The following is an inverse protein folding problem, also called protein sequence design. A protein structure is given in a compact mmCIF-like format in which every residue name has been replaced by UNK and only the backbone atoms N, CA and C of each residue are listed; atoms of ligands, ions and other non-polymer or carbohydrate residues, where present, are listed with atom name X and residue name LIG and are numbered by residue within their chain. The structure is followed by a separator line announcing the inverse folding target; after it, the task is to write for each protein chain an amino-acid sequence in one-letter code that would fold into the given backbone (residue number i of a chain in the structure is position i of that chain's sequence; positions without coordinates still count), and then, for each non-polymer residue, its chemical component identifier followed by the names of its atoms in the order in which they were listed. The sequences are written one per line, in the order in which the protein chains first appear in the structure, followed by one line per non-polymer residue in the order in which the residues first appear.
data_IF_520600501097
#
_entry.id   IF_520600501097
#
_cell.length_a   1.000
_cell.length_b   1.000
_cell.length_c   1.000
_cell.angle_alpha   90.00
_cell.angle_beta   90.00
_cell.angle_gamma   90.00
#
_symmetry.space_group_name_H-M   'P 1'
#
loop_
_entity.id
_entity.type
_entity.pdbx_description
1 polymer ?
#
# COMPACT_ATOMS: atom_id res chain seq x y z
N UNK A 1 12.92 -14.82 -0.96
CA UNK A 1 14.65 -14.00 -1.34
C UNK A 1 15.07 -13.70 0.35
N UNK A 2 16.00 -13.54 0.78
CA UNK A 2 16.10 -13.40 2.70
C UNK A 2 16.63 -11.79 2.03
N UNK A 3 16.24 -11.70 3.31
CA UNK A 3 16.31 -9.84 3.50
C UNK A 3 18.02 -9.43 3.56
N UNK A 4 18.36 -10.51 4.78
CA UNK A 4 19.98 -10.79 4.38
C UNK A 4 21.03 -10.64 3.31
N UNK A 5 20.25 -11.57 2.44
CA UNK A 5 20.66 -11.63 1.06
C UNK A 5 20.58 -10.17 -0.11
N UNK A 6 19.13 -9.96 0.39
CA UNK A 6 18.94 -8.49 -0.19
C UNK A 6 19.95 -6.84 0.08
N UNK A 7 20.02 -7.17 1.73
CA UNK A 7 21.12 -6.50 2.16
C UNK A 7 22.38 -6.79 1.62
N UNK A 8 23.06 -7.57 1.64
CA UNK A 8 24.19 -7.87 1.12
C UNK A 8 24.73 -7.93 -0.14
N UNK A 9 23.25 -8.05 -0.98
CA UNK A 9 23.69 -7.76 -2.40
C UNK A 9 23.68 -6.27 -2.53
N UNK A 10 23.12 -5.30 -1.91
CA UNK A 10 22.84 -3.93 -2.34
C UNK A 10 24.12 -3.38 -1.68
N UNK A 11 25.06 -4.05 -0.53
CA UNK A 11 26.26 -3.92 -0.02
C UNK A 11 27.02 -4.03 -1.41
N UNK A 12 27.64 -5.00 -2.06
CA UNK A 12 27.92 -5.41 -3.06
C UNK A 12 27.85 -4.40 -4.36
N UNK A 13 26.32 -3.91 -4.58
CA UNK A 13 26.38 -3.14 -5.28
C UNK A 13 26.82 -1.61 -5.34
N UNK A 14 26.89 -1.29 -4.07
CA UNK A 14 27.31 0.40 -3.25
C UNK A 14 29.30 -0.04 -3.50
N UNK A 15 29.69 -0.87 -3.30
CA UNK A 15 31.08 -1.67 -3.81
C UNK A 15 31.07 -1.46 -4.91
N UNK A 16 30.80 -1.77 -6.15
CA UNK A 16 30.62 -1.73 -7.26
C UNK A 16 30.48 -0.18 -8.01
N UNK A 17 29.70 0.56 -7.27
CA UNK A 17 29.64 2.11 -7.77
C UNK A 17 30.83 3.08 -7.21
N UNK A 18 31.37 2.77 -6.30
CA UNK A 18 32.73 3.05 -5.85
C UNK A 18 33.41 2.59 -6.97
N UNK A 19 33.76 1.58 -7.10
CA UNK A 19 34.79 1.12 -8.46
C UNK A 19 34.64 1.63 -9.58
N UNK A 20 33.63 1.68 -9.95
CA UNK A 20 32.99 2.40 -11.33
C UNK A 20 33.24 4.31 -11.26
N UNK A 21 33.36 4.63 -10.02
CA UNK A 21 33.54 6.17 -10.20
C UNK A 21 35.29 6.07 -10.24
N UNK A 22 35.76 4.95 -9.39
CA UNK A 22 37.55 5.26 -10.22
C UNK A 22 37.96 4.88 -11.28
N UNK A 23 37.41 3.96 -11.75
CA UNK A 23 37.70 3.29 -13.39
C UNK A 23 37.04 4.58 -13.99
N UNK A 24 36.30 5.33 -14.15
CA UNK A 24 35.55 6.82 -15.04
C UNK A 24 36.72 7.68 -14.58
N UNK A 25 37.48 7.94 -13.62
CA UNK A 25 38.51 9.09 -13.14
C UNK A 25 39.45 8.52 -13.58
N UNK A 26 39.94 7.25 -13.67
CA UNK A 26 40.97 6.99 -14.87
C UNK A 26 41.21 7.18 -15.86
N UNK A 27 40.09 6.67 -16.63
CA UNK A 27 39.42 7.00 -18.63
C UNK A 27 39.50 8.52 -18.56
N UNK A 28 38.95 9.15 -17.40
CA UNK A 28 39.10 10.59 -17.61
C UNK A 28 40.47 11.34 -18.03
N UNK A 29 41.49 10.72 -17.24
CA UNK A 29 42.63 11.13 -17.57
C UNK A 29 43.08 10.92 -18.69
N UNK A 30 42.79 9.98 -19.60
CA UNK A 30 43.01 9.02 -20.61
C UNK A 30 42.14 10.06 -21.99
N UNK A 31 41.39 9.68 -21.68
CA UNK A 31 40.48 10.56 -22.71
C UNK A 31 39.16 11.35 -22.07
N UNK A 32 39.49 12.49 -22.30
CA UNK A 32 38.19 13.28 -21.57
C UNK A 32 37.04 13.27 -22.36
N UNK A 33 37.19 12.96 -23.36
CA UNK A 33 35.44 12.09 -23.93
C UNK A 33 34.80 11.26 -23.86
N UNK A 34 35.58 10.32 -23.24
CA UNK A 34 35.42 8.97 -23.20
C UNK A 34 34.83 9.15 -21.94
N UNK A 35 35.61 9.78 -21.13
CA UNK A 35 35.71 9.94 -19.66
C UNK A 35 34.22 10.43 -18.84
N UNK A 36 33.70 11.78 -19.89
CA UNK A 36 32.49 12.13 -19.36
C UNK A 36 31.39 10.99 -19.62
N UNK A 37 31.66 9.99 -20.91
CA UNK A 37 30.32 9.48 -21.03
C UNK A 37 30.34 8.61 -19.79
N UNK A 38 31.61 8.23 -19.27
CA UNK A 38 31.76 7.26 -18.43
C UNK A 38 31.24 7.34 -17.13
N UNK A 39 31.49 8.81 -16.86
CA UNK A 39 30.82 9.63 -15.72
C UNK A 39 29.67 9.96 -15.35
N UNK A 40 28.68 9.96 -16.48
CA UNK A 40 27.12 10.15 -16.72
C UNK A 40 26.91 8.93 -16.43
N UNK A 41 27.43 7.62 -16.83
CA UNK A 41 26.81 6.38 -17.00
C UNK A 41 27.03 5.69 -15.20
N UNK A 42 28.07 6.28 -14.58
CA UNK A 42 28.61 5.56 -13.11
C UNK A 42 27.46 6.67 -12.49
N UNK A 43 27.20 7.78 -12.65
CA UNK A 43 26.22 8.85 -11.81
C UNK A 43 24.69 7.87 -12.10
N UNK A 44 24.00 7.79 -12.93
CA UNK A 44 22.90 7.03 -13.17
C UNK A 44 23.24 5.64 -12.84
N UNK A 45 24.13 4.91 -12.38
CA UNK A 45 24.35 3.28 -11.84
C UNK A 45 23.99 4.35 -10.12
N UNK A 46 24.73 5.10 -9.60
CA UNK A 46 25.02 5.38 -8.59
C UNK A 46 23.34 5.93 -7.72
N UNK A 47 22.64 6.74 -8.87
CA UNK A 47 21.01 7.01 -8.48
C UNK A 47 20.27 5.42 -8.31
N UNK A 48 21.03 4.81 -8.90
CA UNK A 48 19.21 3.64 -8.97
C UNK A 48 19.81 2.32 -7.85
N UNK A 49 21.63 2.28 -7.89
CA UNK A 49 21.81 1.73 -6.20
C UNK A 49 21.53 2.58 -5.45
N UNK A 50 21.70 3.42 -4.97
CA UNK A 50 20.93 4.41 -3.77
C UNK A 50 19.41 4.66 -3.90
N UNK A 51 18.37 4.36 -4.89
CA UNK A 51 17.17 3.97 -4.73
C UNK A 51 17.37 2.94 -4.27
N UNK A 52 17.86 1.61 -4.54
CA UNK A 52 17.74 0.48 -3.83
C UNK A 52 18.14 0.45 -2.60
N UNK A 53 19.19 1.07 -1.87
CA UNK A 53 19.73 1.26 -0.92
C UNK A 53 18.26 1.93 0.12
N UNK A 54 18.11 2.43 -0.25
CA UNK A 54 16.94 3.50 0.28
C UNK A 54 16.13 2.57 0.78
N UNK A 55 15.06 1.71 -0.29
CA UNK A 55 14.44 1.04 -0.22
C UNK A 55 14.44 -0.15 0.78
N UNK A 56 15.78 -1.16 0.56
CA UNK A 56 16.02 -1.75 1.50
C UNK A 56 16.66 -1.57 2.62
N UNK A 57 17.60 -0.44 2.99
CA UNK A 57 17.58 0.07 4.35
C UNK A 57 16.33 0.95 5.47
N UNK A 58 15.45 1.57 4.86
CA UNK A 58 14.99 2.53 5.49
C UNK A 58 13.16 2.29 5.08
N UNK A 59 12.95 1.10 4.56
CA UNK A 59 11.66 0.28 3.92
C UNK A 59 11.43 -0.78 4.47
N UNK A 60 12.44 -1.52 5.16
CA UNK A 60 11.92 -2.38 6.49
C UNK A 60 11.25 -2.56 7.50
N UNK A 61 9.98 -2.15 7.05
CA UNK A 61 8.84 -2.08 8.45
C UNK A 61 7.39 -2.13 7.48
N UNK A 62 7.14 -2.96 6.05
CA UNK A 62 6.14 -2.81 5.78
C UNK A 62 5.92 -4.46 4.81
N UNK A 63 6.71 -5.05 4.61
CA UNK A 63 6.78 -6.40 3.76
C UNK A 63 7.14 -7.87 5.18
N UNK A 64 6.37 -7.82 5.57
CA UNK A 64 6.55 -9.07 6.55
C UNK A 64 4.99 -9.80 6.84
N UNK A 65 4.07 -9.25 6.36
CA UNK A 65 2.74 -9.33 6.54
C UNK A 65 2.31 -10.69 5.32
N UNK A 66 2.70 -9.83 4.11
CA UNK A 66 2.32 -10.43 2.89
C UNK A 66 2.55 -12.22 2.68
N UNK A 67 3.59 -13.29 3.21
CA UNK A 67 3.91 -13.78 2.57
C UNK A 67 3.43 -14.95 3.92
N UNK A 68 2.29 -14.87 4.85
CA UNK A 68 2.06 -15.80 5.69
C UNK A 68 0.61 -16.48 5.49
N UNK A 69 -0.06 -15.49 4.70
CA UNK A 69 -1.16 -16.21 4.13
C UNK A 69 -1.98 -17.17 3.62
N UNK A 70 -0.82 -17.99 2.79
CA UNK A 70 -0.47 -18.93 2.05
C UNK A 70 -0.65 -20.12 2.53
N UNK A 71 -0.19 -20.27 3.75
CA UNK A 71 0.42 -21.55 4.15
C UNK A 71 -0.03 -21.56 6.20
N UNK A 72 -1.09 -21.60 6.26
CA UNK A 72 -1.59 -22.49 7.47
C UNK A 72 -3.80 -22.84 7.22
N UNK A 73 -3.46 -24.34 7.37
CA UNK A 73 -5.20 -24.74 7.75
C UNK A 73 -5.48 -24.51 8.83
N UNK A 74 -7.04 -24.53 8.60
CA UNK A 74 -7.71 -23.65 9.48
C UNK A 74 -7.78 -24.38 11.12
N UNK A 75 -7.54 -23.73 12.03
CA UNK A 75 -8.16 -24.23 13.37
C UNK A 75 -8.27 -22.81 14.24
N UNK A 76 -9.23 -22.52 13.80
CA UNK A 76 -10.12 -21.97 15.64
C UNK A 76 -8.60 -21.78 16.47
N UNK A 77 -8.89 -20.90 17.49
CA UNK A 77 -8.88 -20.86 19.06
C UNK A 77 -8.77 -19.41 19.06
N UNK A 78 -9.38 -18.95 19.66
CA UNK A 78 -9.15 -17.48 20.41
C UNK A 78 -8.38 -17.45 21.27
N UNK A 79 -7.47 -16.17 21.04
CA UNK A 79 -6.59 -15.71 22.27
C UNK A 79 -7.31 -13.56 21.95
N UNK A 80 -7.78 -13.41 23.60
CA UNK A 80 -7.46 -11.66 23.65
C UNK A 80 -6.22 -11.17 23.76
N UNK A 81 -6.00 -10.37 22.97
CA UNK A 81 -5.09 -9.10 23.34
C UNK A 81 -6.20 -7.83 23.06
N UNK A 82 -5.75 -6.99 24.15
CA UNK A 82 -6.95 -6.27 24.23
C UNK A 82 -6.35 -5.08 22.88
N UNK A 83 -6.80 -4.84 21.61
CA UNK A 83 -6.40 -4.12 20.77
C UNK A 83 -7.27 -3.43 20.46
N UNK A 84 -7.25 -1.73 20.11
CA UNK A 84 -8.31 -0.98 19.56
C UNK A 84 -8.68 -1.45 17.72
N UNK A 85 -9.69 -2.62 18.27
CA UNK A 85 -10.32 -2.91 17.22
C UNK A 85 -11.15 -2.22 16.42
N UNK A 86 -10.41 -1.54 15.78
CA UNK A 86 -11.34 -0.62 14.37
C UNK A 86 -12.38 -1.50 13.83
N UNK A 87 -13.44 -1.28 13.61
CA UNK A 87 -13.90 -1.98 12.57
C UNK A 87 -15.09 -1.08 11.38
N UNK A 88 -15.11 -1.08 10.00
CA UNK A 88 -16.05 -0.38 9.26
C UNK A 88 -17.31 -1.13 9.26
N UNK A 89 -18.29 -0.46 9.22
CA UNK A 89 -19.84 -0.90 8.46
C UNK A 89 -20.07 -0.71 7.14
N UNK A 90 -19.93 -1.67 6.52
CA UNK A 90 -20.79 -1.49 4.88
C UNK A 90 -21.96 -1.98 4.36
N UNK A 91 -22.89 -1.08 4.13
CA UNK A 91 -24.01 -1.61 3.63
C UNK A 91 -24.32 -2.22 2.09
N UNK A 92 -24.51 -3.39 1.96
CA UNK A 92 -24.68 -4.06 0.58
C UNK A 92 -26.26 -3.48 -0.37
N UNK A 93 -26.43 -3.75 -1.45
CA UNK A 93 -27.77 -3.34 -1.62
C UNK A 93 -28.83 -4.01 -1.81
N UNK A 94 -28.80 -5.20 -0.88
CA UNK A 94 -29.85 -6.04 0.26
C UNK A 94 -30.07 -5.46 1.07
N UNK A 95 -29.53 -4.84 2.09
CA UNK A 95 -29.58 -4.22 3.34
C UNK A 95 -29.26 -4.78 4.10
N UNK A 96 -28.28 -5.56 3.96
CA UNK A 96 -27.43 -6.83 4.68
C UNK A 96 -26.00 -5.73 5.07
N UNK A 97 -25.78 -5.78 6.34
CA UNK A 97 -24.84 -4.92 6.98
C UNK A 97 -23.25 -5.93 7.19
N UNK A 98 -22.25 -5.46 6.43
CA UNK A 98 -21.03 -6.23 7.03
C UNK A 98 -20.00 -5.19 7.62
N UNK A 99 -19.83 -5.60 8.62
CA UNK A 99 -18.95 -5.56 9.88
C UNK A 99 -17.24 -5.97 9.10
N UNK A 100 -16.39 -5.22 8.93
CA UNK A 100 -15.01 -5.60 8.14
C UNK A 100 -13.71 -4.94 9.50
N UNK A 101 -13.01 -6.16 10.10
CA UNK A 101 -12.01 -5.96 10.63
C UNK A 101 -11.07 -4.80 9.74
N UNK A 102 -10.42 -3.73 11.09
CA UNK A 102 -9.07 -2.98 10.38
C UNK A 102 -7.81 -4.03 9.99
N UNK A 103 -7.50 -3.77 8.54
CA UNK A 103 -6.54 -4.70 7.68
C UNK A 103 -6.81 -5.68 6.95
N UNK A 104 -8.22 -5.92 7.31
CA UNK A 104 -9.11 -6.90 6.71
C UNK A 104 -9.13 -6.53 4.90
N UNK A 105 -9.45 -7.82 4.48
CA UNK A 105 -10.20 -7.23 2.96
C UNK A 105 -12.05 -8.05 2.49
N UNK A 106 -12.50 -6.78 2.22
CA UNK A 106 -13.90 -6.72 1.92
C UNK A 106 -14.27 -7.37 0.32
N UNK A 107 -14.09 -8.74 0.24
CA UNK A 107 -14.93 -9.01 -1.09
C UNK A 107 -16.27 -8.96 -1.15
N UNK A 108 -16.15 -8.28 -2.36
CA UNK A 108 -17.71 -7.35 -3.35
C UNK A 108 -18.05 -8.31 -4.90
N UNK A 109 -18.63 -8.57 -5.12
CA UNK A 109 -19.31 -8.92 -6.59
C UNK A 109 -19.44 -7.56 -7.09
N UNK A 110 -18.50 -7.60 -8.34
CA UNK A 110 -18.61 -6.34 -9.20
C UNK A 110 -19.68 -5.97 -9.81
N UNK A 111 -21.12 -6.23 -9.60
CA UNK A 111 -22.27 -5.97 -9.78
C UNK A 111 -22.90 -5.43 -8.96
N UNK A 112 -22.73 -5.88 -7.65
CA UNK A 112 -22.89 -5.21 -6.42
C UNK A 112 -22.94 -3.93 -6.20
N UNK A 113 -23.37 -2.72 -6.12
CA UNK A 113 -23.15 -1.31 -5.06
C UNK A 113 -23.46 -1.47 -3.55
N UNK A 114 -22.34 -1.22 -2.62
CA UNK A 114 -22.47 -0.97 -1.76
C UNK A 114 -22.31 0.49 -0.94
N UNK A 115 -22.24 0.90 0.20
CA UNK A 115 -22.66 1.77 1.14
C UNK A 115 -22.09 1.91 2.28
N UNK A 116 -21.10 2.74 2.81
CA UNK A 116 -19.88 3.13 3.56
C UNK A 116 -21.28 3.85 4.96
N UNK A 117 -21.07 2.76 5.98
CA UNK A 117 -22.35 4.02 7.12
C UNK A 117 -21.87 3.92 7.95
N UNK A 118 -20.40 3.85 8.45
CA UNK A 118 -19.67 4.26 9.75
C UNK A 118 -18.49 3.52 9.71
N UNK A 119 -17.89 3.73 11.07
CA UNK A 119 -16.89 2.70 12.03
C UNK A 119 -17.06 2.51 13.41
N UNK A 120 -16.52 1.62 13.95
CA UNK A 120 -16.54 1.30 15.51
C UNK A 120 -15.42 1.04 16.03
N UNK A 121 -15.26 1.51 17.41
CA UNK A 121 -13.30 1.28 17.60
C UNK A 121 -14.00 -0.12 18.98
N UNK A 122 -13.42 -0.64 19.23
CA UNK A 122 -13.83 -1.46 20.26
C UNK A 122 -15.88 -2.08 20.58
N UNK A 123 -16.47 -1.67 19.78
CA UNK A 123 -17.63 -2.13 19.29
C UNK A 123 -18.57 -0.76 19.59
N UNK A 124 -17.86 0.48 20.24
CA UNK A 124 -18.46 1.93 20.30
C UNK A 124 -18.46 2.25 18.71
N UNK A 125 -19.71 2.99 18.16
CA UNK A 125 -19.55 3.88 17.17
C UNK A 125 -19.11 4.90 17.45
N UNK A 126 -17.52 5.27 16.23
CA UNK A 126 -17.25 6.59 16.31
C UNK A 126 -17.81 7.45 15.67
N UNK A 127 -17.41 8.65 16.73
CA UNK A 127 -18.10 9.60 15.99
C UNK A 127 -17.03 10.80 15.72
N UNK A 128 -16.97 11.66 14.38
CA UNK A 128 -16.35 12.42 14.53
C UNK A 128 -15.09 12.04 13.11
N UNK A 129 -15.36 10.93 12.76
CA UNK A 129 -14.43 10.33 11.56
C UNK A 129 -14.97 10.63 10.36
N UNK A 130 -13.76 10.16 9.85
CA UNK A 130 -13.74 10.59 8.02
C UNK A 130 -13.49 8.99 7.75
N UNK A 131 -14.15 8.56 6.27
CA UNK A 131 -13.95 7.51 5.47
C UNK A 131 -13.48 7.97 4.41
N UNK A 132 -12.53 7.86 3.80
CA UNK A 132 -11.61 7.98 1.83
C UNK A 132 -11.25 6.60 1.14
N UNK A 133 -12.72 6.64 0.72
CA UNK A 133 -12.12 5.46 -0.26
C UNK A 133 -11.15 5.38 -1.81
N UNK A 134 -10.09 4.62 -1.70
CA UNK A 134 -8.82 5.37 -2.69
C UNK A 134 -9.44 5.26 -3.77
N UNK A 135 -9.34 6.02 -4.93
CA UNK A 135 -9.88 5.83 -6.23
C UNK A 135 -11.68 5.84 -6.36
N UNK A 136 -12.63 6.49 -5.36
CA UNK A 136 -13.78 6.74 -5.68
C UNK A 136 -13.65 8.28 -5.50
N UNK A 137 -14.76 8.71 -5.92
CA UNK A 137 -15.25 10.10 -6.42
C UNK A 137 -16.34 10.89 -6.35
N UNK A 138 -17.15 10.95 -5.12
CA UNK A 138 -18.65 11.20 -5.43
C UNK A 138 -19.09 12.55 -6.28
N UNK A 139 -20.30 11.97 -7.16
CA UNK A 139 -20.67 13.19 -8.12
C UNK A 139 -21.71 14.45 -7.70
N UNK A 140 -21.89 14.16 -6.45
CA UNK A 140 -23.01 14.94 -5.75
C UNK A 140 -21.63 16.04 -4.93
N UNK A 141 -21.01 15.55 -4.54
CA UNK A 141 -19.88 16.66 -3.83
C UNK A 141 -18.26 16.20 -3.73
N UNK A 142 -17.83 16.45 -4.87
CA UNK A 142 -16.37 15.96 -4.70
C UNK A 142 -15.35 16.39 -4.28
N UNK A 143 -15.21 17.43 -3.17
CA UNK A 143 -14.55 18.36 -2.72
C UNK A 143 -14.68 17.76 -1.24
N UNK A 144 -15.90 16.75 -0.83
CA UNK A 144 -15.86 15.73 0.87
C UNK A 144 -14.92 15.56 0.51
N UNK A 145 -13.96 15.40 1.84
CA UNK A 145 -13.01 14.22 1.88
C UNK A 145 -13.50 13.48 2.88
N UNK A 146 -14.75 12.88 2.56
CA UNK A 146 -15.48 11.67 3.66
C UNK A 146 -16.66 10.89 2.62
N UNK A 147 -16.45 9.79 2.38
CA UNK A 147 -16.99 9.25 1.57
C UNK A 147 -17.96 8.22 2.35
N UNK A 148 -18.35 8.38 3.36
CA UNK A 148 -19.73 8.05 4.33
C UNK A 148 -20.90 8.27 3.56
N UNK A 149 -21.92 7.38 3.51
CA UNK A 149 -23.47 7.78 2.90
C UNK A 149 -23.51 7.57 1.67
N UNK A 150 -22.06 7.67 0.82
CA UNK A 150 -21.92 7.47 -0.78
C UNK A 150 -22.56 5.47 -1.09
N UNK A 151 -23.03 5.61 -2.00
CA UNK A 151 -23.26 4.61 -2.85
C UNK A 151 -22.98 4.29 -4.22
N UNK A 152 -21.96 3.35 -4.13
CA UNK A 152 -20.52 3.14 -5.14
C UNK A 152 -20.46 1.25 -5.43
N UNK A 153 -20.36 1.13 -6.58
CA UNK A 153 -19.86 0.59 -7.20
C UNK A 153 -18.50 0.30 -7.85
N UNK A 154 -18.25 -1.21 -8.62
CA UNK A 154 -16.65 -1.45 -9.37
C UNK A 154 -16.66 -0.51 -10.36
N UNK A 155 -17.82 0.40 -10.83
CA UNK A 155 -17.80 0.98 -12.17
C UNK A 155 -17.44 2.48 -12.17
N UNK A 156 -17.71 2.56 -10.51
CA UNK A 156 -17.28 3.92 -10.30
C UNK A 156 -15.91 4.29 -9.56
N UNK A 157 -15.05 3.32 -9.59
CA UNK A 157 -13.86 3.03 -9.26
C UNK A 157 -12.90 3.76 -10.28
N UNK A 158 -11.73 4.35 -10.02
CA UNK A 158 -10.42 4.99 -11.45
C UNK A 158 -9.81 3.79 -10.82
N UNK A 159 -9.59 3.17 -11.89
CA UNK A 159 -8.40 2.19 -11.81
C UNK A 159 -6.94 2.53 -11.47
N UNK A 160 -6.94 3.58 -11.57
CA UNK A 160 -5.37 4.23 -11.55
C UNK A 160 -4.78 3.90 -9.93
N UNK A 161 -5.85 4.06 -9.29
CA UNK A 161 -5.99 3.82 -7.46
C UNK A 161 -5.42 2.90 -7.06
N UNK A 162 -6.26 1.31 -7.62
CA UNK A 162 -6.08 0.41 -7.39
C UNK A 162 -4.77 -0.20 -7.21
N UNK A 163 -4.35 -0.78 -5.91
CA UNK A 163 -3.10 -1.49 -5.53
C UNK A 163 -2.31 -2.79 -6.11
N UNK A 164 -3.53 -3.51 -7.00
CA UNK A 164 -2.96 -4.55 -7.33
C UNK A 164 -2.70 -4.58 -9.06
N UNK A 165 -2.70 -5.13 -9.13
CA UNK A 165 -1.71 -5.60 -10.83
C UNK A 165 -3.91 -5.62 -11.73
N UNK A 166 -4.09 -6.02 -11.06
CA UNK A 166 -5.46 -6.77 -11.67
C UNK A 166 -6.46 -5.70 -11.94
N UNK A 167 -6.34 -4.61 -10.69
CA UNK A 167 -7.09 -3.70 -10.57
C UNK A 167 -8.44 -3.90 -10.30
N UNK A 168 -8.09 -4.32 -8.98
CA UNK A 168 -9.73 -5.11 -8.40
C UNK A 168 -9.48 -4.58 -6.53
N UNK A 169 -8.92 -4.40 -6.32
CA UNK A 169 -8.20 -3.98 -5.42
C UNK A 169 -8.04 -2.49 -4.59
N UNK A 170 -9.02 -2.17 -3.93
CA UNK A 170 -8.85 -0.53 -3.15
C UNK A 170 -8.79 -0.36 -1.93
N UNK A 171 -7.98 0.67 -1.70
CA UNK A 171 -7.77 1.05 0.02
C UNK A 171 -8.99 2.05 0.99
N UNK A 172 -9.44 1.49 1.41
CA UNK A 172 -10.03 2.63 2.47
C UNK A 172 -9.78 2.70 3.59
N UNK A 173 -9.55 4.21 4.26
CA UNK A 173 -8.91 5.04 5.09
C UNK A 173 -9.76 5.68 6.11
N UNK A 174 -9.96 4.77 7.47
CA UNK A 174 -10.82 5.86 8.36
C UNK A 174 -9.29 6.72 9.26
N UNK A 175 -10.10 7.52 9.30
CA UNK A 175 -9.30 8.83 9.98
C UNK A 175 -10.09 9.65 11.08
N UNK A 176 -9.50 10.45 11.64
CA UNK A 176 -10.21 11.25 12.87
C UNK A 176 -9.32 12.37 12.71
N UNK A 177 -9.57 13.59 12.16
CA UNK A 177 -8.76 14.67 11.85
C UNK A 177 -7.73 14.09 10.89
N UNK A 178 -6.41 14.35 10.79
CA UNK A 178 -5.54 14.29 10.44
C UNK A 178 -4.45 12.63 10.91
N UNK A 179 -4.89 12.03 11.74
CA UNK A 179 -4.38 10.75 12.50
C UNK A 179 -5.50 9.57 11.47
N UNK A 180 -4.42 8.79 11.18
CA UNK A 180 -5.43 7.28 10.39
C UNK A 180 -5.21 6.43 11.76
N UNK A 181 -6.68 6.20 11.77
CA UNK A 181 -7.26 5.58 12.96
C UNK A 181 -7.31 4.06 11.86
N UNK A 182 -7.23 3.59 11.27
CA UNK A 182 -7.35 2.53 10.40
C UNK A 182 -7.74 2.21 8.49
N UNK A 183 -7.41 1.48 8.55
CA UNK A 183 -7.31 0.78 6.98
C UNK A 183 -8.26 -0.56 6.58
N UNK A 184 -8.73 -0.54 5.39
CA UNK A 184 -9.65 -2.15 5.10
C UNK A 184 -9.37 -1.95 3.66
N UNK A 185 -9.50 -3.00 3.10
CA UNK A 185 -8.75 -3.32 1.72
C UNK A 185 -10.40 -3.95 1.11
N UNK A 186 -11.17 -2.93 -0.11
CA UNK A 186 -12.14 -3.55 -1.27
C UNK A 186 -11.80 -4.55 -2.19
N UNK A 187 -11.91 -5.66 -2.23
CA UNK A 187 -11.72 -6.53 -3.61
C UNK A 187 -12.81 -6.56 -4.22
N UNK A 188 -12.52 -6.48 -5.57
CA UNK A 188 -14.09 -6.58 -6.35
C UNK A 188 -13.97 -7.43 -7.32
N UNK A 189 -14.30 -8.88 -7.01
CA UNK A 189 -14.78 -10.09 -7.53
C UNK A 189 -15.26 -10.29 -9.04
N UNK A 190 -15.46 -11.88 -9.64
CA UNK A 190 -16.24 -11.54 -10.28
C UNK A 190 -17.03 -12.35 -9.98
#
# INVERSE_FOLDING_TARGET
MNEIFARALVLVCAGISFLLLMFCFIIYQINRKKGLISLILAVIFIAITGYYCYTTLFTSNTISDTMRCLSRPPASTTQEQPSNQITLTVETDDGNQIIVENGDALDITSDVSIKITGASQNGKPLNDIRVNVIGFTPKDNPSQNNDIGYKFSYKDMLKKFAIDEEKIVYRVEIKRSDEKLGEIYLRFVK
#
